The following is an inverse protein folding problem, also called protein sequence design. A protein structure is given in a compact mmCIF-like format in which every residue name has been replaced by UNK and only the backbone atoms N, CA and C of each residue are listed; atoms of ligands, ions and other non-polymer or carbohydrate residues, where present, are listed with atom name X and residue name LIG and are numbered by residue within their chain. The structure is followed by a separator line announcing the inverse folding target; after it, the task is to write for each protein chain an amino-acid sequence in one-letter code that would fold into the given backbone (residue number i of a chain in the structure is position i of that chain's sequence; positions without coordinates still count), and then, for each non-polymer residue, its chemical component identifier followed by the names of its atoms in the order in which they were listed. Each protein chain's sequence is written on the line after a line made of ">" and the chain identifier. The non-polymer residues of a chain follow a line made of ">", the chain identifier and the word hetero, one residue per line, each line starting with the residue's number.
data_IF_583587304702
#
_entry.id   IF_583587304702
#
_cell.length_a   1.000
_cell.length_b   1.000
_cell.length_c   1.000
_cell.angle_alpha   90.00
_cell.angle_beta   90.00
_cell.angle_gamma   90.00
#
_symmetry.space_group_name_H-M   'P 1'
#
loop_
_entity.id
_entity.type
_entity.pdbx_description
1 polymer ?
#
# COMPACT_ATOMS: atom_id res chain seq x y z
N UNK A 1 -13.23 -13.05 -15.10
CA UNK A 1 -14.23 -14.04 -14.78
C UNK A 1 -14.18 -15.18 -13.66
N UNK A 2 -13.61 -15.96 -14.22
CA UNK A 2 -13.05 -17.10 -13.64
C UNK A 2 -12.36 -16.87 -11.92
N UNK A 3 -11.34 -16.30 -12.12
CA UNK A 3 -11.44 -15.90 -10.55
C UNK A 3 -12.53 -15.47 -9.16
N UNK A 4 -13.30 -14.62 -9.95
CA UNK A 4 -14.57 -14.32 -9.52
C UNK A 4 -15.17 -15.39 -9.11
N UNK A 5 -15.63 -16.29 -10.00
CA UNK A 5 -16.70 -17.43 -9.72
C UNK A 5 -15.97 -18.84 -8.97
N UNK A 6 -14.76 -18.96 -8.66
CA UNK A 6 -13.91 -20.02 -8.10
C UNK A 6 -13.75 -18.92 -6.63
N UNK A 7 -14.03 -17.72 -6.59
CA UNK A 7 -13.44 -17.17 -5.01
C UNK A 7 -12.03 -17.19 -5.10
N UNK A 8 -11.16 -17.02 -6.09
CA UNK A 8 -9.83 -16.85 -5.75
C UNK A 8 -9.03 -16.10 -6.32
N UNK A 9 -7.92 -15.15 -5.43
CA UNK A 9 -7.14 -13.94 -5.79
C UNK A 9 -6.33 -14.23 -7.44
N UNK A 10 -6.37 -12.84 -7.66
CA UNK A 10 -6.30 -12.66 -9.37
C UNK A 10 -5.11 -12.05 -9.32
N UNK A 11 -3.64 -12.54 -10.15
CA UNK A 11 -2.69 -11.83 -10.35
C UNK A 11 -2.55 -12.10 -12.15
N UNK A 12 -1.90 -10.59 -11.88
CA UNK A 12 -2.20 -10.19 -13.04
C UNK A 12 -0.58 -9.84 -13.71
N UNK A 13 0.76 -10.10 -14.50
CA UNK A 13 1.70 -9.66 -15.10
C UNK A 13 1.59 -9.12 -16.26
N UNK A 14 2.27 -7.64 -16.28
CA UNK A 14 1.87 -6.69 -17.34
C UNK A 14 3.24 -6.68 -17.97
N UNK A 15 2.79 -6.29 -19.21
CA UNK A 15 3.94 -6.21 -20.60
C UNK A 15 3.24 -5.28 -21.14
N UNK A 16 3.15 -4.08 -21.26
CA UNK A 16 2.04 -3.83 -22.73
C UNK A 16 2.13 -2.58 -22.63
N UNK A 17 2.45 -2.24 -24.28
CA UNK A 17 2.57 -0.77 -24.76
C UNK A 17 0.91 0.09 -24.88
N UNK A 18 -0.12 -0.75 -24.20
CA UNK A 18 -1.18 0.50 -24.30
C UNK A 18 -1.84 -0.37 -25.27
N UNK A 19 -3.39 0.75 -25.36
CA UNK A 19 -4.01 0.11 -26.22
C UNK A 19 -3.55 0.20 -28.06
N UNK A 20 -3.87 -0.28 -28.87
CA UNK A 20 -3.55 -0.49 -30.00
C UNK A 20 -4.17 0.56 -30.58
N UNK A 21 -3.56 1.86 -31.10
CA UNK A 21 -4.20 3.47 -31.65
C UNK A 21 -5.03 2.28 -33.47
N UNK A 22 -4.34 1.81 -33.72
CA UNK A 22 -4.91 1.42 -35.19
C UNK A 22 -6.24 0.62 -35.11
N UNK A 23 -6.52 -0.32 -34.15
CA UNK A 23 -8.15 -0.71 -33.86
C UNK A 23 -9.09 0.50 -33.50
N UNK A 24 -8.31 1.79 -33.17
CA UNK A 24 -8.91 2.65 -32.86
C UNK A 24 -10.27 2.38 -31.54
N UNK A 25 -11.92 2.98 -31.75
CA UNK A 25 -12.39 3.06 -30.51
C UNK A 25 -12.72 0.96 -30.05
N UNK A 26 -12.38 0.25 -30.72
CA UNK A 26 -12.56 -1.40 -30.78
C UNK A 26 -11.69 -1.52 -29.31
N UNK A 27 -10.20 -1.28 -29.42
CA UNK A 27 -9.34 -1.53 -28.47
C UNK A 27 -9.52 -0.11 -26.80
N UNK A 28 -10.09 0.43 -27.15
CA UNK A 28 -10.05 0.91 -26.27
C UNK A 28 -11.97 0.53 -25.26
N UNK A 29 -12.76 -0.21 -25.91
CA UNK A 29 -13.72 -0.81 -25.70
C UNK A 29 -13.09 -2.42 -24.67
N UNK A 30 -11.90 -2.45 -25.57
CA UNK A 30 -11.85 -3.84 -24.90
C UNK A 30 -11.01 -3.79 -23.32
N UNK A 31 -9.96 -2.64 -23.57
CA UNK A 31 -9.67 -1.65 -21.81
C UNK A 31 -10.81 -1.76 -20.77
N UNK A 32 -12.18 -0.71 -21.50
CA UNK A 32 -13.08 -1.11 -20.77
C UNK A 32 -13.91 -1.97 -20.37
N UNK A 33 -13.74 -3.19 -20.94
CA UNK A 33 -14.14 -4.59 -20.48
C UNK A 33 -13.51 -5.16 -19.12
N UNK A 34 -12.13 -5.08 -19.01
CA UNK A 34 -11.16 -5.16 -18.09
C UNK A 34 -11.62 -4.37 -16.71
N UNK A 35 -11.48 -3.24 -17.15
CA UNK A 35 -12.25 -2.23 -16.00
C UNK A 35 -13.00 -2.45 -15.24
N UNK A 36 -13.97 -2.77 -16.23
CA UNK A 36 -15.27 -2.92 -15.28
C UNK A 36 -15.10 -4.38 -14.54
N UNK A 37 -14.43 -5.48 -15.06
CA UNK A 37 -14.26 -6.50 -13.86
C UNK A 37 -12.90 -6.09 -12.82
N UNK A 38 -12.39 -5.45 -12.78
CA UNK A 38 -11.82 -5.22 -11.97
C UNK A 38 -12.22 -4.27 -10.60
N UNK A 39 -13.20 -3.27 -10.96
CA UNK A 39 -13.89 -2.78 -10.34
C UNK A 39 -15.10 -3.39 -9.69
N UNK A 40 -15.43 -4.71 -10.35
CA UNK A 40 -16.67 -5.88 -9.76
C UNK A 40 -16.14 -6.88 -8.89
N UNK A 41 -15.06 -6.87 -9.50
CA UNK A 41 -13.96 -7.58 -8.60
C UNK A 41 -12.98 -7.17 -7.01
N UNK A 42 -13.28 -5.63 -6.83
CA UNK A 42 -12.97 -4.90 -5.64
C UNK A 42 -13.41 -5.27 -4.45
N UNK A 43 -12.85 -5.30 -3.63
CA UNK A 43 -13.17 -5.89 -2.11
C UNK A 43 -13.92 -7.37 -2.11
N UNK A 44 -13.87 -8.00 -3.56
CA UNK A 44 -14.25 -9.64 -3.23
C UNK A 44 -13.23 -10.35 -3.48
N UNK A 45 -12.33 -10.36 -4.35
CA UNK A 45 -10.93 -10.89 -4.60
C UNK A 45 -10.07 -10.27 -4.35
N UNK A 46 -8.87 -10.81 -3.83
CA UNK A 46 -7.20 -9.61 -3.91
C UNK A 46 -7.35 -9.54 -5.24
N UNK A 47 -6.52 -8.47 -5.93
CA UNK A 47 -6.05 -8.24 -6.80
C UNK A 47 -5.15 -7.99 -6.74
N UNK A 48 -3.66 -8.47 -8.16
CA UNK A 48 -2.28 -8.01 -7.53
C UNK A 48 -2.02 -7.95 -8.79
N UNK A 49 -1.56 -6.56 -9.25
CA UNK A 49 -0.83 -6.32 -10.31
C UNK A 49 1.08 -6.05 -10.31
N UNK A 50 1.41 -7.12 -11.04
CA UNK A 50 2.91 -7.87 -11.31
C UNK A 50 3.53 -6.51 -12.77
N UNK A 51 4.08 -5.44 -12.33
CA UNK A 51 4.69 -5.06 -13.87
C UNK A 51 5.79 -5.38 -14.31
N UNK A 52 6.47 -6.15 -14.84
CA UNK A 52 7.65 -6.86 -15.02
C UNK A 52 8.16 -6.69 -16.94
N UNK A 53 7.77 -4.65 -17.12
CA UNK A 53 8.24 -4.73 -18.71
C UNK A 53 7.62 -3.30 -18.59
N UNK A 54 7.27 -2.59 -19.46
CA UNK A 54 6.35 -1.58 -19.66
C UNK A 54 5.12 -1.79 -19.43
N UNK A 55 4.20 -0.94 -19.20
CA UNK A 55 2.98 -0.45 -18.56
C UNK A 55 2.71 1.02 -18.97
N UNK A 56 2.19 1.10 -19.91
CA UNK A 56 2.02 2.44 -20.84
C UNK A 56 0.24 2.76 -21.23
N UNK A 57 0.01 3.61 -21.13
CA UNK A 57 -1.35 4.38 -21.64
C UNK A 57 -2.34 3.99 -20.93
N UNK A 58 -3.25 3.29 -21.16
CA UNK A 58 -4.65 2.67 -21.19
C UNK A 58 -4.47 1.11 -20.28
N UNK A 59 -3.15 0.52 -20.52
CA UNK A 59 -2.13 -0.46 -19.59
C UNK A 59 -2.42 0.07 -18.14
N UNK A 60 -2.07 1.25 -17.56
CA UNK A 60 -1.71 1.31 -16.28
C UNK A 60 -2.90 2.08 -15.50
N UNK A 61 -3.70 1.40 -16.12
CA UNK A 61 -5.59 2.31 -15.45
C UNK A 61 -5.96 0.87 -14.71
N UNK A 62 -5.86 -0.53 -14.95
CA UNK A 62 -6.19 -1.72 -14.42
C UNK A 62 -5.42 -2.00 -13.07
N UNK A 63 -3.34 -1.74 -13.11
CA UNK A 63 -3.19 -1.65 -12.03
C UNK A 63 -3.18 -0.40 -10.75
N UNK A 64 -3.82 0.26 -11.25
CA UNK A 64 -4.09 1.52 -10.24
C UNK A 64 -5.49 0.80 -9.82
N UNK A 65 -6.46 0.60 -10.29
CA UNK A 65 -8.00 -0.18 -9.93
C UNK A 65 -7.49 -1.16 -8.59
N UNK A 66 -6.25 -2.24 -9.17
CA UNK A 66 -6.37 -3.89 -8.31
C UNK A 66 -5.52 -2.58 -6.86
N UNK A 67 -5.68 -4.10 -5.83
CA UNK A 67 -5.64 -3.64 -4.54
C UNK A 67 -3.62 -3.32 -4.07
N UNK A 68 -2.84 -4.09 -4.96
CA UNK A 68 -1.71 -3.98 -4.95
C UNK A 68 -0.89 -4.31 -5.95
N UNK A 69 0.63 -3.06 -6.53
CA UNK A 69 1.16 -2.90 -7.40
C UNK A 69 2.49 -3.44 -7.09
N UNK A 70 3.00 -4.47 -7.78
CA UNK A 70 4.25 -4.62 -7.62
C UNK A 70 5.44 -4.47 -8.54
N UNK A 71 6.46 -3.31 -8.54
CA UNK A 71 6.85 -2.76 -10.17
C UNK A 71 8.70 -3.84 -9.53
N UNK A 72 9.35 -3.96 -10.50
CA UNK A 72 10.71 -4.53 -10.57
C UNK A 72 12.15 -3.55 -11.01
N UNK A 73 12.73 -2.80 -10.48
CA UNK A 73 13.53 -2.26 -10.44
C UNK A 73 14.44 -2.29 -12.47
N UNK A 74 14.41 -1.32 -12.60
CA UNK A 74 15.11 -1.23 -13.98
C UNK A 74 14.31 -1.37 -15.06
N UNK A 75 13.48 -2.20 -15.06
CA UNK A 75 12.66 -3.44 -15.84
C UNK A 75 11.39 -2.71 -15.67
N UNK A 76 10.63 -2.61 -14.95
CA UNK A 76 9.03 -1.94 -14.74
C UNK A 76 9.13 -0.47 -15.15
N UNK A 77 8.42 0.02 -15.87
CA UNK A 77 7.79 1.54 -16.49
C UNK A 77 6.51 1.34 -16.37
N UNK A 78 5.71 2.84 -15.59
CA UNK A 78 4.48 2.68 -16.06
C UNK A 78 4.53 4.16 -16.16
N UNK A 79 3.67 4.78 -17.40
CA UNK A 79 3.48 5.78 -17.81
C UNK A 79 1.84 6.27 -18.11
N UNK A 80 1.03 7.03 -18.31
CA UNK A 80 0.46 7.62 -19.38
C UNK A 80 0.52 7.64 -20.74
N UNK A 81 1.62 8.50 -20.39
CA UNK A 81 2.59 9.26 -21.73
C UNK A 81 3.97 9.26 -21.59
N UNK A 82 4.49 8.29 -22.65
CA UNK A 82 6.11 8.71 -22.21
C UNK A 82 6.84 9.70 -22.76
N UNK A 83 8.47 10.01 -22.68
CA UNK A 83 9.14 10.75 -22.32
C UNK A 83 9.06 11.58 -23.79
N UNK A 84 8.91 10.80 -25.01
CA UNK A 84 8.84 11.59 -26.50
C UNK A 84 7.48 12.14 -26.68
N UNK A 85 6.73 11.67 -26.16
CA UNK A 85 5.41 12.92 -25.94
C UNK A 85 5.18 13.97 -25.60
N UNK A 86 5.64 13.47 -23.93
CA UNK A 86 5.96 14.77 -23.09
C UNK A 86 6.71 15.77 -23.64
N UNK A 87 8.28 15.58 -24.13
CA UNK A 87 8.73 16.22 -25.03
C UNK A 87 8.29 16.95 -25.96
N UNK A 88 7.56 16.24 -26.90
CA UNK A 88 6.84 16.73 -28.13
C UNK A 88 6.24 17.80 -27.54
N UNK A 89 4.92 17.79 -26.45
CA UNK A 89 4.06 18.46 -25.62
C UNK A 89 4.15 19.80 -24.83
N UNK A 90 5.02 19.54 -23.69
CA UNK A 90 5.77 20.40 -22.55
C UNK A 90 7.25 21.09 -23.35
N UNK A 91 8.01 20.69 -24.01
CA UNK A 91 9.16 20.31 -23.99
C UNK A 91 10.25 19.90 -23.06
N UNK A 92 9.62 19.34 -21.48
CA UNK A 92 10.38 18.95 -21.16
C UNK A 92 11.05 17.28 -21.55
N UNK A 93 12.25 16.87 -20.94
CA UNK A 93 13.38 16.21 -21.22
C UNK A 93 13.32 15.13 -20.22
N UNK A 94 13.01 13.62 -19.96
CA UNK A 94 12.84 12.99 -18.97
C UNK A 94 13.40 11.52 -19.59
N UNK A 95 14.11 10.98 -18.71
CA UNK A 95 13.89 9.29 -18.64
C UNK A 95 12.67 8.41 -18.90
N UNK A 96 13.12 6.96 -19.23
CA UNK A 96 11.97 6.24 -18.64
C UNK A 96 11.98 6.22 -17.45
N UNK A 97 13.13 5.87 -17.14
CA UNK A 97 13.11 5.57 -15.07
C UNK A 97 12.77 6.72 -14.53
N UNK A 98 13.26 7.90 -14.56
CA UNK A 98 12.59 9.41 -13.90
C UNK A 98 11.34 9.71 -13.91
N UNK A 99 10.60 9.39 -15.32
CA UNK A 99 9.26 9.93 -15.07
C UNK A 99 8.54 8.29 -14.98
N UNK A 100 8.81 6.94 -15.27
CA UNK A 100 7.51 5.96 -14.38
C UNK A 100 8.66 4.71 -13.97
N UNK A 101 9.49 4.94 -13.71
CA UNK A 101 10.45 3.35 -13.17
C UNK A 101 10.09 3.25 -11.44
N UNK A 102 10.14 1.51 -11.14
CA UNK A 102 9.93 1.56 -10.20
C UNK A 102 10.06 2.21 -9.00
N UNK A 103 11.37 2.95 -8.58
CA UNK A 103 11.61 4.08 -7.49
C UNK A 103 10.52 5.27 -7.91
N UNK A 104 10.61 5.71 -8.81
CA UNK A 104 9.94 6.90 -8.75
C UNK A 104 8.10 6.73 -8.36
N UNK A 105 7.62 5.61 -8.72
CA UNK A 105 6.34 5.40 -8.41
C UNK A 105 6.25 4.91 -6.66
N UNK A 106 7.34 4.36 -6.55
CA UNK A 106 7.13 3.67 -4.82
C UNK A 106 7.78 5.04 -4.16
N UNK A 107 8.46 6.24 -4.65
CA UNK A 107 8.80 7.02 -3.30
C UNK A 107 8.24 8.93 -4.01
N UNK A 108 7.17 8.63 -5.83
CA UNK A 108 6.64 10.10 -5.57
C UNK A 108 5.49 9.97 -6.05
N UNK A 109 5.12 9.25 -6.44
CA UNK A 109 3.32 8.88 -7.11
C UNK A 109 2.50 7.83 -5.44
N UNK A 110 3.13 6.97 -4.97
CA UNK A 110 2.25 6.31 -4.25
C UNK A 110 1.88 5.23 -5.45
N UNK A 111 2.26 5.02 -6.53
CA UNK A 111 1.30 4.16 -7.38
C UNK A 111 1.63 2.60 -7.00
N UNK A 112 3.34 2.55 -6.81
CA UNK A 112 3.95 1.14 -6.78
C UNK A 112 3.77 0.85 -5.26
N UNK A 113 2.85 -0.20 -4.66
CA UNK A 113 3.30 -0.70 -3.54
C UNK A 113 4.45 -1.35 -3.07
N UNK A 114 4.88 -2.12 -3.94
CA UNK A 114 6.22 -2.85 -3.52
C UNK A 114 7.18 -2.72 -4.64
N UNK A 115 8.28 -2.60 -4.32
CA UNK A 115 9.48 -2.87 -5.08
C UNK A 115 10.60 -3.53 -5.12
N UNK A 116 10.84 -4.33 -6.00
CA UNK A 116 12.02 -5.96 -6.15
C UNK A 116 13.03 -5.34 -6.66
N UNK A 117 14.38 -6.23 -6.57
CA UNK A 117 15.26 -6.22 -7.49
C UNK A 117 15.45 -6.73 -8.53
N UNK A 118 14.78 -7.97 -8.77
CA UNK A 118 14.47 -8.98 -9.54
C UNK A 118 12.95 -9.41 -9.82
N UNK A 119 12.67 -9.97 -10.72
CA UNK A 119 11.64 -10.95 -11.34
C UNK A 119 11.42 -12.11 -9.88
N UNK A 120 12.26 -12.84 -9.45
CA UNK A 120 12.35 -13.66 -8.85
C UNK A 120 12.09 -12.84 -7.35
N UNK A 121 12.46 -12.09 -6.66
CA UNK A 121 12.60 -11.25 -6.04
C UNK A 121 10.56 -10.93 -5.70
N UNK A 122 10.62 -10.20 -7.22
CA UNK A 122 9.45 -9.75 -7.07
C UNK A 122 7.67 -10.91 -6.35
N UNK A 123 7.99 -12.52 -7.35
CA UNK A 123 7.21 -13.22 -7.26
C UNK A 123 7.06 -13.96 -5.80
N UNK A 124 8.56 -13.52 -5.16
CA UNK A 124 8.80 -14.43 -3.56
C UNK A 124 7.92 -13.74 -2.75
N UNK A 125 7.52 -12.16 -3.25
CA UNK A 125 7.17 -11.12 -2.45
C UNK A 125 5.90 -11.26 -2.66
N UNK A 126 5.07 -11.31 -3.91
CA UNK A 126 3.69 -11.86 -3.97
C UNK A 126 2.97 -13.21 -3.20
N UNK A 127 3.98 -13.64 -2.92
CA UNK A 127 3.51 -14.96 -2.08
C UNK A 127 3.96 -14.81 -1.10
N UNK A 128 4.30 -14.12 -0.43
CA UNK A 128 4.69 -13.46 0.72
C UNK A 128 3.34 -12.35 1.29
N UNK A 129 2.81 -11.74 0.23
CA UNK A 129 1.71 -11.13 0.37
C UNK A 129 0.28 -11.88 0.56
N UNK A 130 0.26 -12.82 -1.02
CA UNK A 130 -0.63 -13.90 -0.23
C UNK A 130 -1.01 -14.43 0.51
N UNK A 131 0.12 -15.22 1.70
CA UNK A 131 0.11 -15.62 2.91
C UNK A 131 -0.64 -14.88 3.64
N UNK A 132 -0.59 -13.85 3.86
CA UNK A 132 -1.51 -13.01 4.93
C UNK A 132 -3.12 -12.52 3.95
N UNK A 133 -3.58 -12.70 3.12
CA UNK A 133 -4.71 -12.56 2.37
C UNK A 133 -5.43 -13.46 2.17
N UNK A 134 -7.54 -13.75 2.70
CA UNK A 134 -8.09 -14.73 2.49
C UNK A 134 -8.07 -15.12 0.84
N UNK A 135 -8.22 -15.79 0.55
CA UNK A 135 -8.91 -16.31 -1.03
C UNK A 135 -9.34 -14.87 -1.70
N UNK A 136 -11.06 -14.82 -0.83
CA UNK A 136 -11.53 -13.68 -0.74
C UNK A 136 -12.31 -13.33 0.26
N UNK A 137 -13.51 -12.56 0.00
CA UNK A 137 -14.25 -11.70 1.08
C UNK A 137 -15.25 -12.68 1.93
N UNK A 138 -15.15 -14.06 1.41
CA UNK A 138 -16.06 -14.77 2.56
C UNK A 138 -15.09 -15.96 3.34
N UNK A 139 -14.08 -15.73 3.50
CA UNK A 139 -13.28 -16.51 4.17
C UNK A 139 -11.55 -15.31 4.78
N UNK A 140 -11.59 -16.65 5.85
CA UNK A 140 -10.45 -15.54 6.90
C UNK A 140 -9.17 -16.00 6.40
N UNK A 141 -8.13 -15.04 6.35
CA UNK A 141 -6.52 -15.13 6.09
C UNK A 141 -5.93 -16.43 6.63
N UNK A 142 -4.85 -17.07 6.04
CA UNK A 142 -4.29 -18.40 6.49
C UNK A 142 -3.61 -17.63 7.69
N UNK A 143 -3.74 -18.76 9.02
CA UNK A 143 -3.37 -18.70 9.89
C UNK A 143 -2.00 -19.57 10.25
N UNK A 144 -1.11 -19.49 10.50
CA UNK A 144 0.35 -20.54 10.85
C UNK A 144 0.49 -19.93 12.54
N UNK A 145 0.84 -21.57 13.08
CA UNK A 145 1.56 -21.71 14.40
C UNK A 145 3.11 -20.67 14.50
N UNK A 146 3.03 -19.64 15.50
CA UNK A 146 4.28 -18.56 15.51
C UNK A 146 5.72 -19.50 16.07
N UNK A 147 6.44 -19.51 16.20
CA UNK A 147 7.28 -19.93 16.59
C UNK A 147 7.42 -19.20 18.35
N UNK A 148 7.42 -18.03 17.92
CA UNK A 148 7.51 -16.77 19.31
C UNK A 148 6.39 -17.77 20.50
N UNK A 149 6.47 -17.64 21.55
CA UNK A 149 5.63 -17.61 22.89
C UNK A 149 4.65 -16.23 23.14
N UNK A 150 2.84 -16.59 22.50
CA UNK A 150 2.32 -15.36 22.48
C UNK A 150 2.37 -14.27 23.57
N UNK A 151 2.80 -14.91 25.23
CA UNK A 151 3.31 -14.67 25.94
C UNK A 151 4.04 -13.94 26.84
N UNK A 152 5.34 -13.94 25.17
CA UNK A 152 6.21 -13.03 25.91
C UNK A 152 6.66 -11.91 26.07
N UNK A 153 7.61 -11.55 27.26
CA UNK A 153 7.43 -10.01 27.71
C UNK A 153 8.91 -9.63 26.83
N UNK A 154 8.57 -8.64 26.05
CA UNK A 154 9.80 -7.93 25.29
C UNK A 154 10.67 -6.61 26.50
N UNK A 155 11.63 -7.40 27.23
CA UNK A 155 12.13 -5.88 27.94
C UNK A 155 12.49 -4.67 26.76
N UNK A 156 12.88 -4.86 25.98
CA UNK A 156 13.71 -3.84 25.36
C UNK A 156 12.35 -2.74 24.57
N UNK A 157 11.31 -3.72 24.56
CA UNK A 157 9.75 -2.32 24.54
C UNK A 157 9.85 -1.19 25.70
N UNK A 158 10.96 -1.17 27.12
CA UNK A 158 10.68 -0.31 27.74
C UNK A 158 11.86 0.92 27.42
N UNK A 159 12.51 0.67 26.91
CA UNK A 159 13.82 1.69 26.40
C UNK A 159 13.61 1.90 24.48
N UNK A 160 12.52 1.36 23.95
CA UNK A 160 12.92 1.88 22.48
C UNK A 160 11.77 3.18 22.40
N UNK A 161 10.85 3.80 23.59
CA UNK A 161 10.44 4.37 23.27
C UNK A 161 11.15 5.67 24.62
N UNK A 162 11.67 6.76 23.71
CA UNK A 162 11.87 8.32 25.16
C UNK A 162 11.14 8.70 26.22
N UNK A 163 11.64 8.71 26.93
CA UNK A 163 11.17 9.74 28.03
C UNK A 163 10.47 10.88 27.60
N UNK A 164 11.94 12.01 26.76
CA UNK A 164 11.38 13.09 26.07
C UNK A 164 10.10 12.95 25.07
N UNK A 165 9.72 13.96 24.96
CA UNK A 165 7.92 14.15 23.94
C UNK A 165 9.26 14.47 22.62
N UNK A 166 9.94 15.27 22.82
CA UNK A 166 10.96 15.97 21.62
C UNK A 166 11.74 14.68 20.83
N UNK A 167 12.18 13.81 21.10
CA UNK A 167 13.38 12.72 20.79
C UNK A 167 12.50 11.73 19.92
N UNK A 168 12.86 11.25 18.37
CA UNK A 168 12.15 10.46 17.59
C UNK A 168 12.64 9.02 18.12
N UNK A 169 11.43 8.13 17.86
CA UNK A 169 12.54 6.45 17.79
C UNK A 169 11.90 6.43 16.34
N UNK A 170 12.42 4.97 16.15
CA UNK A 170 11.91 4.18 15.12
C UNK A 170 10.44 3.18 15.53
N UNK A 171 9.56 3.42 14.77
CA UNK A 171 8.16 2.99 15.21
C UNK A 171 8.28 1.53 14.61
N UNK A 172 9.30 1.07 13.54
CA UNK A 172 9.76 -0.46 13.29
C UNK A 172 9.94 -1.18 14.44
N UNK A 173 10.73 -0.69 15.21
CA UNK A 173 11.32 -1.47 16.08
C UNK A 173 10.52 -1.74 17.06
N UNK A 174 9.11 -0.87 17.41
CA UNK A 174 8.28 -1.44 18.53
C UNK A 174 7.63 -2.52 17.47
N UNK A 175 7.13 -2.47 16.27
CA UNK A 175 6.25 -3.22 15.74
C UNK A 175 7.00 -4.52 15.47
N UNK A 176 8.03 -4.62 14.82
CA UNK A 176 8.46 -5.99 15.14
C UNK A 176 9.20 -6.92 16.64
N UNK A 177 9.12 -5.83 17.59
CA UNK A 177 9.13 -6.73 18.99
C UNK A 177 7.73 -6.95 19.06
N UNK A 178 6.57 -6.72 19.12
CA UNK A 178 4.91 -6.88 19.57
C UNK A 178 5.04 -8.47 18.01
N UNK A 179 5.04 -8.52 16.99
CA UNK A 179 4.67 -9.16 16.43
C UNK A 179 5.41 -10.42 15.99
N UNK A 180 4.60 -11.50 15.84
CA UNK A 180 5.04 -12.97 15.35
C UNK A 180 6.74 -12.73 14.09
N UNK A 181 7.43 -13.41 15.38
CA UNK A 181 8.96 -13.68 14.60
C UNK A 181 9.71 -12.37 13.98
N UNK A 182 8.61 -11.28 14.70
CA UNK A 182 9.23 -10.35 14.32
C UNK A 182 9.07 -9.75 12.57
N UNK A 183 8.13 -10.39 12.27
CA UNK A 183 7.73 -10.83 10.43
C UNK A 183 7.12 -9.33 10.20
N UNK A 184 7.58 -8.20 9.64
CA UNK A 184 6.56 -7.19 9.36
C UNK A 184 6.91 -7.00 7.79
N UNK A 185 5.52 -7.18 7.03
CA UNK A 185 5.56 -7.36 5.34
C UNK A 185 4.87 -5.80 4.95
N UNK A 186 5.44 -4.38 5.28
CA UNK A 186 5.64 -3.29 5.05
C UNK A 186 4.74 -3.03 3.52
N UNK A 187 4.05 -2.24 3.43
CA UNK A 187 3.17 -1.77 2.28
C UNK A 187 3.69 -0.54 2.58
N UNK A 188 3.69 0.07 1.03
CA UNK A 188 4.35 1.63 0.75
C UNK A 188 5.27 1.95 1.66
N UNK A 189 6.76 1.11 1.11
CA UNK A 189 7.47 1.63 2.41
C UNK A 189 8.44 2.88 2.00
N UNK A 190 8.10 3.34 1.19
CA UNK A 190 9.26 4.35 0.32
C UNK A 190 8.31 5.72 0.44
N UNK A 191 6.78 5.70 0.20
CA UNK A 191 6.00 6.41 0.16
C UNK A 191 5.11 7.13 1.63
N UNK A 192 5.02 8.42 1.59
CA UNK A 192 4.08 8.72 2.98
C UNK A 192 5.05 8.48 4.35
N UNK A 193 6.08 8.11 4.60
CA UNK A 193 6.99 7.35 5.47
C UNK A 193 6.44 7.78 7.05
N UNK A 194 5.85 8.80 6.93
CA UNK A 194 5.44 9.58 8.11
C UNK A 194 4.72 8.19 9.05
N UNK A 195 3.86 7.60 8.43
CA UNK A 195 3.06 6.62 8.50
C UNK A 195 3.56 5.40 7.42
N UNK A 196 3.68 4.32 8.75
CA UNK A 196 3.98 3.28 8.61
C UNK A 196 2.92 1.74 8.16
N UNK A 197 2.25 1.44 6.94
CA UNK A 197 1.37 0.65 6.78
C UNK A 197 2.02 -1.02 6.58
N UNK A 198 1.31 -2.13 6.67
CA UNK A 198 1.53 -3.46 6.35
C UNK A 198 1.24 -4.72 7.11
N UNK A 199 1.24 -6.00 6.99
CA UNK A 199 0.56 -7.34 6.98
C UNK A 199 1.95 -7.66 8.50
N UNK A 200 0.61 -8.41 9.27
CA UNK A 200 2.20 -9.31 10.37
C UNK A 200 0.87 -9.90 10.75
N UNK A 201 1.37 -10.65 11.93
CA UNK A 201 0.75 -11.42 12.74
C UNK A 201 1.19 -11.53 14.10
N UNK A 202 -0.12 -11.71 14.69
CA UNK A 202 -0.26 -12.43 16.12
C UNK A 202 -0.86 -13.26 16.68
N UNK A 203 -0.40 -14.31 17.23
CA UNK A 203 -0.54 -15.79 17.61
C UNK A 203 -0.94 -16.04 16.37
N UNK A 204 0.06 -16.17 15.30
CA UNK A 204 -0.77 -16.75 14.20
C UNK A 204 -1.69 -16.09 13.04
N UNK A 205 -2.27 -15.76 13.44
CA UNK A 205 -3.09 -14.57 12.52
C UNK A 205 -2.98 -13.18 12.16
N UNK A 206 -2.91 -13.20 10.79
CA UNK A 206 -3.21 -11.87 9.97
C UNK A 206 -3.53 -10.91 10.73
N UNK A 207 -2.93 -9.63 10.84
CA UNK A 207 -2.93 -8.60 11.23
C UNK A 207 -2.87 -7.21 10.19
N UNK A 208 -3.85 -6.33 10.10
CA UNK A 208 -2.98 -4.97 9.14
C UNK A 208 -2.50 -4.33 10.34
N UNK A 209 -1.30 -3.31 10.34
CA UNK A 209 -0.75 -2.69 11.00
C UNK A 209 -0.63 -1.06 10.46
N UNK A 210 -1.23 -0.04 11.36
CA UNK A 210 -1.21 1.52 10.91
C UNK A 210 -0.82 1.92 11.73
N UNK A 211 0.98 2.56 11.78
CA UNK A 211 1.45 3.63 12.75
C UNK A 211 2.22 4.39 12.08
N UNK A 212 1.64 5.78 13.09
CA UNK A 212 3.16 6.99 12.89
C UNK A 212 4.60 6.73 13.30
N UNK A 213 5.22 7.21 12.36
CA UNK A 213 6.36 7.09 12.21
C UNK A 213 7.12 8.11 12.81
N UNK A 214 7.39 8.47 13.82
CA UNK A 214 7.72 9.32 14.60
C UNK A 214 9.32 10.15 14.10
N UNK A 215 9.85 9.18 13.49
CA UNK A 215 11.20 9.80 12.88
C UNK A 215 11.15 10.78 11.74
N UNK A 216 10.05 10.59 10.58
CA UNK A 216 9.52 11.11 9.73
C UNK A 216 8.72 12.06 9.88
N UNK A 217 8.86 13.78 9.88
CA UNK A 217 7.58 14.93 10.07
C UNK A 217 7.20 14.55 11.56
N UNK A 218 7.81 14.34 12.37
CA UNK A 218 7.74 13.59 13.73
C UNK A 218 6.17 12.92 13.92
N UNK A 219 5.80 12.26 12.97
CA UNK A 219 4.86 11.07 12.78
C UNK A 219 3.37 11.83 12.79
N UNK A 220 3.35 13.45 11.98
CA UNK A 220 1.94 14.21 11.66
C UNK A 220 1.33 13.54 10.68
N UNK A 221 0.39 13.90 10.06
CA UNK A 221 -0.33 13.63 9.18
C UNK A 221 -0.49 14.30 8.40
N UNK A 222 0.05 14.03 6.52
CA UNK A 222 -0.34 14.91 5.54
C UNK A 222 -1.03 14.03 4.77
N UNK A 223 -1.48 15.07 3.48
CA UNK A 223 -2.11 14.09 2.11
C UNK A 223 -2.26 12.99 2.39
N UNK A 224 -0.94 12.79 1.92
CA UNK A 224 0.08 11.64 1.06
C UNK A 224 -0.34 9.94 2.33
N UNK A 225 -0.32 10.48 3.51
CA UNK A 225 -0.42 9.63 4.86
C UNK A 225 -1.55 9.11 4.31
N UNK A 226 -2.63 10.23 4.56
CA UNK A 226 -4.16 10.40 4.75
C UNK A 226 -4.37 8.97 3.70
N UNK A 227 -4.16 9.22 3.01
CA UNK A 227 -3.93 8.41 1.71
C UNK A 227 -3.85 7.07 1.42
N UNK A 228 -2.59 6.69 1.91
CA UNK A 228 -2.06 5.51 2.26
C UNK A 228 -2.47 4.43 3.57
N UNK A 229 -3.02 5.18 4.50
CA UNK A 229 -3.35 4.94 5.49
C UNK A 229 -5.21 4.82 5.24
N UNK A 230 -5.79 5.37 4.63
CA UNK A 230 -7.19 4.99 4.30
C UNK A 230 -7.27 3.72 3.30
N UNK A 231 -6.84 3.85 2.52
CA UNK A 231 -6.42 2.51 1.35
C UNK A 231 -6.32 1.40 1.83
N UNK A 232 -4.95 1.29 3.18
CA UNK A 232 -4.71 0.21 3.68
C UNK A 232 -5.72 -0.12 4.41
N UNK A 233 -6.29 0.48 5.57
CA UNK A 233 -7.44 -0.01 6.45
C UNK A 233 -8.83 -0.39 5.31
N UNK A 234 -9.06 0.22 4.53
CA UNK A 234 -10.26 -0.36 3.75
C UNK A 234 -10.11 -1.56 3.08
N UNK A 235 -8.88 -1.93 2.58
CA UNK A 235 -7.82 -3.03 2.13
C UNK A 235 -8.01 -4.61 3.33
N UNK A 236 -7.35 -3.54 4.30
CA UNK A 236 -7.87 -4.34 5.53
C UNK A 236 -9.10 -5.34 5.81
N UNK A 237 -10.16 -4.21 5.74
CA UNK A 237 -11.46 -4.00 5.90
C UNK A 237 -12.54 -5.48 5.15
N UNK A 238 -12.21 -5.58 3.81
CA UNK A 238 -12.65 -5.88 2.89
C UNK A 238 -11.72 -7.26 2.99
N UNK A 239 -11.09 -7.48 3.34
CA UNK A 239 -10.43 -9.08 3.77
C UNK A 239 -10.26 -9.62 4.87
N UNK A 240 -11.11 -8.97 5.86
CA UNK A 240 -11.53 -9.53 6.82
C UNK A 240 -10.49 -9.93 7.78
N UNK A 241 -9.33 -8.90 7.84
CA UNK A 241 -7.69 -8.39 8.61
C UNK A 241 -8.19 -7.65 9.27
N UNK A 242 -7.93 -7.98 11.07
CA UNK A 242 -8.00 -7.03 11.85
C UNK A 242 -6.77 -5.80 12.03
N UNK A 243 -7.26 -4.77 12.62
CA UNK A 243 -6.37 -4.04 12.47
C UNK A 243 -6.00 -3.61 14.22
N UNK A 244 -4.31 -3.32 14.33
CA UNK A 244 -3.70 -2.76 15.04
C UNK A 244 -3.24 -1.66 14.56
N UNK A 245 -3.23 -0.34 15.81
CA UNK A 245 -2.53 1.17 15.51
C UNK A 245 -2.04 1.27 16.37
N UNK A 246 -1.01 1.88 16.32
CA UNK A 246 -0.10 2.29 16.94
C UNK A 246 -0.05 3.84 16.79
N UNK A 247 -0.26 4.58 17.41
CA UNK A 247 -0.11 6.11 17.88
C UNK A 247 0.73 6.84 18.21
N UNK A 248 1.44 7.42 17.88
CA UNK A 248 2.31 8.66 18.75
C UNK A 248 1.85 9.93 17.50
N UNK A 249 1.26 10.96 17.69
CA UNK A 249 0.78 11.75 16.01
C UNK A 249 0.87 13.54 17.14
N UNK A 250 1.08 14.37 16.66
CA UNK A 250 0.71 15.39 17.26
C UNK A 250 0.21 16.55 16.31
N UNK A 251 -0.93 15.87 15.39
CA UNK A 251 -1.58 15.77 14.54
C UNK A 251 -1.25 16.39 12.79
N UNK A 252 -2.20 16.63 12.28
CA UNK A 252 -1.82 17.08 10.81
C UNK A 252 -0.89 18.38 10.53
N UNK A 253 -0.05 17.65 9.55
CA UNK A 253 0.83 18.46 9.18
C UNK A 253 0.54 20.26 8.54
N UNK A 254 0.88 21.52 9.47
CA UNK A 254 0.29 22.23 8.53
C UNK A 254 0.89 23.18 8.09
N UNK A 255 0.26 23.74 7.06
CA UNK A 255 0.75 24.86 5.82
C UNK A 255 -0.46 25.33 4.87
N UNK A 256 0.41 25.97 3.92
CA UNK A 256 -1.04 26.22 3.00
C UNK A 256 -0.51 25.50 1.76
N UNK A 257 0.29 24.88 1.66
CA UNK A 257 0.29 23.97 0.73
C UNK A 257 -0.73 22.56 1.10
N UNK A 258 -0.48 22.79 2.12
CA UNK A 258 -1.52 21.38 2.84
C UNK A 258 -3.10 21.64 2.44
N UNK A 259 -3.29 22.41 2.67
CA UNK A 259 -4.96 23.68 2.66
C UNK A 259 -5.39 23.61 1.63
N UNK A 260 -4.33 24.06 0.51
CA UNK A 260 -4.73 24.77 -0.55
C UNK A 260 -4.73 23.56 -1.34
N UNK A 261 -4.26 22.33 -1.36
CA UNK A 261 -4.03 20.45 -2.02
C UNK A 261 -5.63 19.98 -1.19
N UNK A 262 -5.93 20.74 -0.33
CA UNK A 262 -7.17 19.47 0.41
C UNK A 262 -6.80 18.85 1.33
N UNK A 263 -5.93 18.93 2.51
CA UNK A 263 -5.88 18.43 3.57
C UNK A 263 -7.11 17.54 4.45
N UNK A 264 -8.04 18.51 4.15
CA UNK A 264 -9.38 18.85 4.90
C UNK A 264 -9.98 17.62 3.85
N UNK A 265 -10.28 17.28 2.89
CA UNK A 265 -10.88 16.22 1.94
C UNK A 265 -10.00 15.18 1.91
N UNK A 266 -8.58 14.93 2.49
CA UNK A 266 -8.06 13.57 1.97
C UNK A 266 -7.70 13.17 3.57
N UNK A 267 -7.67 13.97 4.60
CA UNK A 267 -7.84 13.47 6.15
C UNK A 267 -9.28 13.10 5.91
N UNK A 268 -10.22 13.40 5.52
CA UNK A 268 -11.27 13.02 5.94
C UNK A 268 -11.93 11.75 5.24
N UNK A 269 -11.09 11.45 4.48
CA UNK A 269 -10.78 9.49 3.90
C UNK A 269 -10.66 8.80 4.45
N UNK A 270 -9.05 9.23 5.60
CA UNK A 270 -8.97 8.34 6.70
C UNK A 270 -9.88 7.99 7.99
N UNK A 271 -10.91 9.19 8.35
CA UNK A 271 -12.17 8.90 8.98
C UNK A 271 -13.20 8.03 8.50
N UNK A 272 -13.16 8.19 7.05
CA UNK A 272 -14.25 7.26 6.86
C UNK A 272 -13.81 6.01 6.52
N UNK A 273 -12.69 5.48 6.25
CA UNK A 273 -11.94 4.18 6.54
C UNK A 273 -12.38 3.79 7.68
N UNK A 274 -11.39 4.40 8.77
CA UNK A 274 -12.02 3.58 10.13
C UNK A 274 -13.40 3.90 10.59
N UNK A 275 -13.63 4.40 10.36
CA UNK A 275 -15.20 4.61 10.79
C UNK A 275 -16.41 3.77 9.87
N UNK A 276 -16.10 3.59 8.80
CA UNK A 276 -16.91 2.30 7.60
C UNK A 276 -16.13 0.81 8.06
N UNK A 277 -15.27 0.67 8.99
CA UNK A 277 -14.46 -0.54 9.02
C UNK A 277 -14.91 -1.36 9.71
N UNK A 278 -15.71 -2.54 9.48
CA UNK A 278 -16.01 -3.63 10.38
C UNK A 278 -15.33 -5.23 11.10
N UNK A 279 -13.85 -4.75 10.70
CA UNK A 279 -13.19 -5.89 11.17
C UNK A 279 -12.17 -5.38 12.69
N UNK A 280 -12.38 -6.19 13.99
CA UNK A 280 -11.85 -5.52 14.93
C UNK A 280 -10.78 -4.51 14.87
N UNK A 281 -10.80 -4.01 15.49
CA UNK A 281 -9.77 -2.38 15.49
C UNK A 281 -9.10 -2.63 16.82
N UNK A 282 -7.80 -2.43 17.12
CA UNK A 282 -7.12 -2.58 17.99
C UNK A 282 -6.40 -1.23 18.59
N UNK A 283 -6.33 -0.27 19.37
CA UNK A 283 -5.27 1.26 18.98
C UNK A 283 -4.19 1.13 20.13
N UNK A 284 -3.42 1.34 20.02
CA UNK A 284 -2.07 1.51 21.72
C UNK A 284 -1.48 2.92 21.21
N UNK A 285 -1.77 3.47 22.00
CA UNK A 285 -1.01 4.94 22.25
C UNK A 285 0.16 5.00 22.86
N UNK A 286 1.21 4.87 22.09
CA UNK A 286 2.64 4.64 22.74
C UNK A 286 3.19 6.16 22.75
N UNK A 287 2.97 7.05 22.71
CA UNK A 287 2.97 8.63 23.33
C UNK A 287 1.99 9.51 22.95
N UNK A 288 2.11 10.35 22.04
CA UNK A 288 1.24 11.74 21.89
C UNK A 288 0.23 11.14 20.84
N UNK A 289 -1.31 11.51 21.60
CA UNK A 289 -2.62 11.24 21.00
C UNK A 289 -3.19 12.41 20.75
N UNK A 290 -2.54 13.49 19.86
CA UNK A 290 -3.08 14.78 20.26
C UNK A 290 -3.91 15.31 18.28
N UNK A 291 -4.33 14.20 18.04
CA UNK A 291 -5.16 14.08 16.93
C UNK A 291 -4.58 14.03 15.37
N UNK A 292 -5.81 13.55 14.57
CA UNK A 292 -5.30 12.59 13.81
C UNK A 292 -6.45 11.64 13.20
#
# INVERSE_FOLDING_TARGET
>A
DLAMSTGAPFIQINDSGGARIQEGAASLAGYGYVFERNVRASGVIPQISVIMGPCAGGAVYSPAITDFTFMVRETSHMFITGPDVIKAVTGEEVTFEELGGAMTHASRSGVASFVSQDEEECLAMVRHLLSYLPSNNLEDAPAFAPVDDPDRHDEGLTHVIPDSAREPYDMHEVIRRIVDDGDFFEVFPFWAMNVVTGFARLDGRAVGVVANQPKVLAGTLNIDASEKAARFVRTCDAFNIPIVTFVDVPGFLPGTDQEYQGIIRHGAKLLYAFTEATVPRLTVITRKPYGG
#
